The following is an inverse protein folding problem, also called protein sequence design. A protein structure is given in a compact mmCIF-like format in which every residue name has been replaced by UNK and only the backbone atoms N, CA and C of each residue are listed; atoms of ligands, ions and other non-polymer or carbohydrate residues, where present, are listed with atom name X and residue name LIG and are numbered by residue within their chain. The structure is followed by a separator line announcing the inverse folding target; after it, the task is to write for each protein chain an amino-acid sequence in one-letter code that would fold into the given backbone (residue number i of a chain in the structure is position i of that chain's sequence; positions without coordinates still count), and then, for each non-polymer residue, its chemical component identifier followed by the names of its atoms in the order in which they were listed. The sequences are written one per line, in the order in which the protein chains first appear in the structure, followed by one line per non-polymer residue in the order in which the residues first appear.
data_IF_911925574083
#
_entry.id   IF_911925574083
#
_cell.length_a   1.000
_cell.length_b   1.000
_cell.length_c   1.000
_cell.angle_alpha   90.00
_cell.angle_beta   90.00
_cell.angle_gamma   90.00
#
_symmetry.space_group_name_H-M   'P 1'
#
loop_
_entity.id
_entity.type
_entity.pdbx_description
1 polymer ?
#
# COMPACT_ATOMS: atom_id res chain seq x y z
N UNK A 1 -25.88 -27.37 -4.78
CA UNK A 1 -26.07 -26.03 -4.14
C UNK A 1 -24.46 -25.55 -3.61
N UNK A 2 -23.27 -25.81 -3.85
CA UNK A 2 -22.08 -25.36 -3.18
C UNK A 2 -21.35 -24.48 -3.95
N UNK A 3 -21.67 -24.15 -5.47
CA UNK A 3 -21.32 -22.98 -5.70
C UNK A 3 -21.69 -21.13 -5.84
N UNK A 4 -22.85 -21.52 -4.87
CA UNK A 4 -23.14 -19.96 -5.07
C UNK A 4 -22.73 -19.40 -3.65
N UNK A 5 -22.66 -20.27 -2.56
CA UNK A 5 -22.32 -20.13 -1.70
C UNK A 5 -20.37 -19.30 -1.63
N UNK A 6 -19.89 -20.15 -2.25
CA UNK A 6 -18.23 -19.56 -2.71
C UNK A 6 -18.27 -18.72 -3.41
N UNK A 7 -18.68 -18.26 -4.24
CA UNK A 7 -19.21 -17.07 -5.28
C UNK A 7 -19.13 -15.81 -4.45
N UNK A 8 -20.57 -15.60 -3.83
CA UNK A 8 -20.88 -14.77 -2.71
C UNK A 8 -19.71 -14.39 -1.73
N UNK A 9 -19.07 -15.16 -1.41
CA UNK A 9 -18.09 -15.20 -0.19
C UNK A 9 -16.80 -14.26 -1.33
N UNK A 10 -16.51 -14.66 -2.17
CA UNK A 10 -15.17 -14.17 -2.61
C UNK A 10 -15.91 -12.67 -3.63
N UNK A 11 -17.13 -12.42 -3.80
CA UNK A 11 -17.25 -11.25 -4.33
C UNK A 11 -17.38 -10.26 -3.10
N UNK A 12 -18.17 -10.77 -1.82
CA UNK A 12 -18.02 -10.19 -0.71
C UNK A 12 -16.52 -9.56 -0.47
N UNK A 13 -15.78 -10.47 -0.35
CA UNK A 13 -13.72 -10.77 0.09
C UNK A 13 -13.85 -9.05 -1.02
N UNK A 14 -13.89 -9.31 -2.26
CA UNK A 14 -13.47 -8.57 -3.64
C UNK A 14 -13.34 -7.13 -3.35
N UNK A 15 -15.07 -6.50 -2.55
CA UNK A 15 -15.57 -5.60 -2.60
C UNK A 15 -14.68 -5.16 -1.20
N UNK A 16 -14.41 -5.96 -0.15
CA UNK A 16 -13.86 -5.56 1.15
C UNK A 16 -13.09 -5.23 1.17
N UNK A 17 -12.24 -5.88 0.25
CA UNK A 17 -10.58 -6.09 -0.16
C UNK A 17 -10.17 -3.95 -1.32
N UNK A 18 -11.14 -3.98 -2.18
CA UNK A 18 -11.07 -2.33 -2.65
C UNK A 18 -11.83 -1.68 -1.91
N UNK A 19 -12.63 -1.60 -0.58
CA UNK A 19 -13.39 -0.39 -0.27
C UNK A 19 -12.12 -0.15 1.28
N UNK A 20 -11.45 -0.96 1.76
CA UNK A 20 -9.80 -0.91 2.41
C UNK A 20 -9.31 -0.08 1.55
N UNK A 21 -8.87 -0.70 0.33
CA UNK A 21 -7.73 -0.04 -0.19
C UNK A 21 -7.96 1.34 -0.43
N UNK A 22 -9.30 1.54 -1.22
CA UNK A 22 -9.51 3.01 -1.20
C UNK A 22 -9.43 4.10 -0.34
N UNK A 23 -10.30 3.45 1.12
CA UNK A 23 -10.01 3.81 2.19
C UNK A 23 -8.40 4.61 2.46
N UNK A 24 -7.56 3.80 2.21
CA UNK A 24 -6.40 4.26 2.30
C UNK A 24 -5.44 5.05 1.46
N UNK A 25 -5.83 4.78 -0.08
CA UNK A 25 -5.31 5.87 -0.85
C UNK A 25 -5.93 7.14 -0.03
N UNK A 26 -6.95 7.49 0.28
CA UNK A 26 -7.64 8.51 0.93
C UNK A 26 -6.49 9.34 2.31
N UNK A 27 -5.86 8.65 2.64
CA UNK A 27 -5.07 8.57 3.97
C UNK A 27 -3.90 9.05 2.85
N UNK A 28 -3.02 8.45 2.31
CA UNK A 28 -1.91 8.81 1.55
C UNK A 28 -2.29 10.11 0.40
N UNK A 29 -3.13 10.16 0.42
CA UNK A 29 -3.53 11.71 -0.46
C UNK A 29 -2.99 12.27 0.87
N UNK A 30 -3.87 12.30 1.76
CA UNK A 30 -3.61 13.07 2.78
C UNK A 30 -2.42 13.43 3.29
N UNK A 31 -1.46 12.34 2.87
CA UNK A 31 -0.03 12.51 3.66
C UNK A 31 0.74 13.79 2.82
N UNK A 32 0.70 12.71 1.37
CA UNK A 32 1.67 13.50 0.31
C UNK A 32 1.04 15.42 0.14
N UNK A 33 -0.36 15.14 0.11
CA UNK A 33 -0.54 16.67 0.38
C UNK A 33 -0.12 17.53 1.19
N UNK A 34 0.12 17.00 2.79
CA UNK A 34 1.27 17.49 3.82
C UNK A 34 2.54 17.56 3.27
N UNK A 35 2.91 16.80 2.55
CA UNK A 35 4.52 16.90 2.10
C UNK A 35 4.44 17.24 0.96
N UNK A 36 3.45 18.26 0.00
CA UNK A 36 3.92 18.82 -1.37
C UNK A 36 4.12 17.81 -2.51
N UNK A 37 3.83 16.15 -1.74
CA UNK A 37 3.98 14.97 -2.70
C UNK A 37 2.95 15.19 -3.75
N UNK A 38 3.40 15.02 -5.61
CA UNK A 38 2.53 15.23 -6.41
C UNK A 38 3.00 13.75 -7.44
N UNK A 39 2.57 12.61 -7.13
CA UNK A 39 2.63 11.24 -8.45
C UNK A 39 2.02 11.47 -9.31
N UNK A 40 2.68 11.06 -10.40
CA UNK A 40 1.82 11.41 -11.89
C UNK A 40 0.92 9.81 -12.15
N UNK A 41 0.37 10.53 -13.20
CA UNK A 41 -1.10 8.95 -12.96
C UNK A 41 -0.21 7.28 -13.16
N UNK A 42 0.40 7.41 -13.41
CA UNK A 42 1.16 5.91 -13.53
C UNK A 42 1.93 6.04 -12.22
N UNK A 43 2.39 6.43 -11.33
CA UNK A 43 3.05 6.24 -9.83
C UNK A 43 1.63 6.21 -8.97
N UNK A 44 0.31 6.90 -9.33
CA UNK A 44 -0.40 6.46 -8.85
C UNK A 44 -1.08 5.30 -8.90
N UNK A 45 -1.07 4.67 -10.20
CA UNK A 45 -2.13 3.19 -10.48
C UNK A 45 -0.85 2.49 -9.93
N UNK A 46 0.33 2.26 -10.06
CA UNK A 46 1.14 1.51 -9.45
C UNK A 46 1.60 1.28 -7.84
N UNK A 47 0.85 2.59 -6.96
CA UNK A 47 0.73 2.79 -5.83
C UNK A 47 -0.79 2.00 -5.28
N UNK A 48 -1.87 2.44 -5.96
CA UNK A 48 -3.26 1.81 -5.88
C UNK A 48 -2.88 0.27 -5.84
N UNK A 49 -2.38 -0.23 -7.02
CA UNK A 49 -1.96 -1.82 -6.91
C UNK A 49 -1.56 -2.34 -5.96
N UNK A 50 -0.72 -1.77 -5.05
CA UNK A 50 0.61 -2.13 -4.11
C UNK A 50 -0.44 -2.11 -2.77
N UNK A 51 -1.19 -1.05 -2.48
CA UNK A 51 -2.01 -1.36 -1.34
C UNK A 51 -3.41 -1.62 -1.62
N UNK A 52 -3.89 -2.09 -2.71
CA UNK A 52 -5.00 -3.31 -3.00
C UNK A 52 -4.28 -4.98 -2.53
N UNK A 53 -2.87 -4.72 -2.56
CA UNK A 53 -2.08 -6.54 -2.49
C UNK A 53 -1.71 -5.78 -0.88
N UNK A 54 -2.08 -5.07 0.07
CA UNK A 54 -1.43 -4.79 1.38
C UNK A 54 -2.77 -5.06 2.07
N UNK A 55 -4.23 -4.52 1.02
CA UNK A 55 -5.46 -4.62 2.00
C UNK A 55 -5.80 -6.37 1.58
N UNK A 56 -5.18 -7.12 0.65
CA UNK A 56 -5.64 -8.25 0.82
C UNK A 56 -4.92 -9.22 1.64
N UNK A 57 -3.76 -8.65 1.67
CA UNK A 57 -3.21 -9.41 2.48
C UNK A 57 -3.41 -9.30 4.23
N UNK A 58 -3.77 -8.57 4.60
CA UNK A 58 -4.59 -8.05 6.06
C UNK A 58 -5.63 -8.26 6.30
N UNK A 59 -6.57 -8.89 5.28
CA UNK A 59 -7.93 -9.62 5.07
C UNK A 59 -8.21 -10.81 5.30
N UNK A 60 -6.86 -11.28 4.73
CA UNK A 60 -6.66 -13.22 4.51
C UNK A 60 -5.53 -13.46 5.43
N UNK A 61 -4.34 -12.16 5.61
CA UNK A 61 -3.36 -13.19 6.89
C UNK A 61 -2.62 -13.98 5.46
N UNK A 62 -2.21 -13.86 3.94
CA UNK A 62 -1.17 -14.05 3.25
C UNK A 62 -0.20 -13.87 3.61
N UNK A 63 1.03 -14.21 3.56
CA UNK A 63 2.13 -13.83 4.31
C UNK A 63 2.77 -12.88 2.64
N UNK A 64 3.66 -12.11 2.99
CA UNK A 64 4.37 -11.33 2.81
C UNK A 64 5.29 -11.89 2.07
N UNK A 65 5.84 -12.10 1.01
CA UNK A 65 7.14 -12.64 -0.08
C UNK A 65 8.55 -12.36 1.47
N UNK A 66 9.06 -12.93 0.85
CA UNK A 66 10.56 -12.37 1.41
C UNK A 66 11.10 -11.25 0.92
N UNK A 67 11.64 -10.64 1.60
CA UNK A 67 12.17 -9.08 1.41
C UNK A 67 13.78 -9.39 2.05
N UNK A 68 15.12 -8.57 1.13
CA UNK A 68 16.16 -8.17 2.42
C UNK A 68 16.25 -7.00 2.37
N UNK A 69 16.08 -6.15 3.44
CA UNK A 69 16.01 -4.93 3.94
C UNK A 69 17.52 -4.04 3.37
N UNK A 70 18.93 -4.77 3.09
CA UNK A 70 19.95 -4.18 1.69
C UNK A 70 19.18 -3.80 0.53
N UNK A 71 18.43 -4.01 -0.22
CA UNK A 71 17.14 -3.64 -1.13
C UNK A 71 16.72 -2.05 -0.87
N UNK A 72 16.70 -1.21 0.43
CA UNK A 72 16.07 -0.07 0.83
C UNK A 72 16.60 0.35 1.59
N UNK A 73 18.40 0.57 1.81
CA UNK A 73 19.04 1.19 2.45
C UNK A 73 19.23 2.56 1.82
N UNK A 74 19.30 2.99 0.48
CA UNK A 74 18.90 4.18 -0.32
C UNK A 74 17.47 5.21 -0.55
N UNK A 75 16.73 4.48 0.52
CA UNK A 75 15.77 4.84 0.50
C UNK A 75 15.52 6.35 1.79
N UNK A 76 15.16 7.57 1.59
CA UNK A 76 14.74 8.43 2.35
C UNK A 76 14.23 8.11 3.64
N UNK A 77 14.20 8.52 4.82
CA UNK A 77 14.16 8.29 5.87
C UNK A 77 12.83 8.95 6.09
N UNK A 78 12.36 9.82 5.29
CA UNK A 78 10.81 10.47 5.34
C UNK A 78 9.47 9.87 4.47
N UNK A 79 10.39 9.19 3.04
CA UNK A 79 9.71 8.04 2.27
C UNK A 79 9.53 7.22 3.28
N UNK A 80 10.44 6.52 4.59
CA UNK A 80 10.58 5.14 4.84
C UNK A 80 9.16 5.68 6.23
N UNK A 81 9.19 6.68 6.39
CA UNK A 81 8.57 7.09 7.66
C UNK A 81 6.83 7.79 7.13
N UNK A 82 7.13 8.08 6.51
CA UNK A 82 5.60 7.75 5.47
C UNK A 82 4.69 6.21 5.16
N UNK A 83 5.90 5.82 4.76
CA UNK A 83 5.17 4.06 4.92
C UNK A 83 4.71 3.71 5.55
N UNK A 84 5.36 3.85 6.70
CA UNK A 84 5.13 3.18 7.94
C UNK A 84 4.11 3.63 8.54
N UNK A 85 3.24 4.66 8.69
CA UNK A 85 1.80 4.96 8.86
C UNK A 85 1.08 5.06 8.23
N UNK A 86 1.62 4.62 7.09
CA UNK A 86 0.11 4.17 5.88
C UNK A 86 0.22 2.61 6.33
N UNK A 87 1.54 1.72 6.90
CA UNK A 87 1.31 0.04 7.56
C UNK A 87 0.75 0.05 8.36
N UNK A 88 0.97 1.12 9.09
CA UNK A 88 0.33 1.19 10.84
C UNK A 88 -1.24 1.51 10.35
N UNK A 89 -1.74 2.02 9.09
CA UNK A 89 -3.57 2.19 9.28
C UNK A 89 -4.31 0.13 9.01
N UNK A 90 -3.10 -0.36 8.96
CA UNK A 90 -3.68 -1.73 8.72
C UNK A 90 -3.65 -2.83 10.07
N UNK A 91 -2.68 -2.00 10.88
CA UNK A 91 -2.62 -2.66 12.56
C UNK A 91 -2.27 -4.16 12.65
N UNK A 92 -2.02 -4.65 11.54
CA UNK A 92 -1.73 -6.39 11.05
C UNK A 92 -0.84 -7.05 10.30
N UNK A 93 -0.32 -6.01 9.42
CA UNK A 93 0.69 -6.20 8.51
C UNK A 93 2.46 -5.99 9.23
N UNK A 94 3.52 -7.19 8.51
CA UNK A 94 4.15 -6.79 8.86
C UNK A 94 5.14 -5.43 8.38
N UNK A 95 6.20 -5.33 9.71
CA UNK A 95 6.57 -4.31 9.00
C UNK A 95 7.48 -3.86 7.67
N UNK A 96 7.93 -5.15 7.20
CA UNK A 96 8.66 -5.32 6.12
C UNK A 96 7.96 -4.78 4.82
N UNK A 97 6.62 -4.55 5.08
CA UNK A 97 5.38 -3.99 4.26
C UNK A 97 5.86 -2.50 3.78
N UNK A 98 6.45 -1.87 4.75
CA UNK A 98 6.86 -0.63 4.50
C UNK A 98 8.04 0.36 4.36
N UNK A 99 9.10 -1.51 3.98
CA UNK A 99 9.94 -1.12 3.39
C UNK A 99 9.80 -1.41 1.87
N UNK A 100 8.79 -2.03 1.21
CA UNK A 100 8.13 -2.16 -0.13
C UNK A 100 7.59 -0.81 -0.43
N UNK A 101 6.60 -0.28 0.22
CA UNK A 101 5.55 0.88 -0.04
C UNK A 101 6.46 1.97 0.08
N UNK A 102 7.95 1.97 0.71
CA UNK A 102 8.44 3.41 0.77
C UNK A 102 8.80 3.34 -0.81
N UNK A 103 9.23 2.86 -1.53
CA UNK A 103 9.91 2.73 -2.76
C UNK A 103 8.64 3.76 -3.72
N UNK A 104 7.09 3.14 -3.66
CA UNK A 104 6.00 4.39 -3.98
C UNK A 104 6.36 5.61 -3.88
N UNK A 105 6.61 5.69 -2.65
CA UNK A 105 6.81 7.16 -2.05
C UNK A 105 8.14 7.98 -2.31
N UNK A 106 9.55 7.68 -2.48
CA UNK A 106 10.33 7.82 -2.78
C UNK A 106 10.90 7.97 -4.21
N UNK A 107 9.81 7.10 -5.25
CA UNK A 107 9.65 7.83 -6.36
C UNK A 107 8.83 9.01 -6.97
N UNK A 108 7.48 9.30 -5.72
CA UNK A 108 7.03 10.06 -6.08
C UNK A 108 7.42 11.49 -5.11
N UNK A 109 8.36 11.59 -4.51
CA UNK A 109 9.01 12.36 -4.03
C UNK A 109 10.10 13.30 -4.62
N UNK A 110 10.93 12.15 -5.59
CA UNK A 110 11.64 12.91 -7.18
C UNK A 110 11.34 13.41 -7.91
N UNK A 111 9.92 13.55 -7.86
CA UNK A 111 9.22 14.21 -8.78
C UNK A 111 9.53 16.16 -8.73
N UNK A 112 9.69 16.48 -7.17
CA UNK A 112 9.68 17.26 -6.72
C UNK A 112 11.06 18.12 -6.91
N UNK A 113 11.83 17.09 -7.15
CA UNK A 113 13.09 18.26 -7.35
C UNK A 113 13.66 18.01 -9.00
N UNK A 114 13.00 18.39 -9.66
CA UNK A 114 13.30 18.73 -11.06
C UNK A 114 13.02 19.99 -11.40
#
# INVERSE_FOLDING_TARGET
MKNAAVAVNSAASTEAIQALADRVMVQIETLFNAQAIFPNAVQQQMLASHVRAMALRSLTGEPLPEVEEELFEDISPESMQLAQQVVDLFGNLPKEEAWLLSVHFAVAEGNNES
#
